data_IF_473639283156
#
_entry.id   IF_473639283156
#
_cell.length_a   1.000
_cell.length_b   1.000
_cell.length_c   1.000
_cell.angle_alpha   90.00
_cell.angle_beta   90.00
_cell.angle_gamma   90.00
#
_symmetry.space_group_name_H-M   'P 1'
#
loop_
_entity.id
_entity.type
_entity.pdbx_description
1 polymer ?
#
# COMPACT_ATOMS: atom_id res chain seq x y z
N UNK A 1 3.74 16.60 -19.62
CA UNK A 1 2.73 15.72 -18.11
C UNK A 1 3.87 15.97 -17.12
N UNK A 2 3.22 16.39 -15.97
CA UNK A 2 4.53 16.59 -14.59
C UNK A 2 3.41 15.50 -13.74
N UNK A 3 4.90 15.55 -13.61
CA UNK A 3 4.99 14.05 -12.35
C UNK A 3 5.14 14.98 -10.66
N UNK A 4 5.03 14.09 -9.91
CA UNK A 4 5.38 14.37 -8.45
C UNK A 4 5.54 12.36 -8.17
N UNK A 5 7.01 12.41 -7.38
CA UNK A 5 7.01 11.24 -7.26
C UNK A 5 7.61 11.59 -5.68
N UNK A 6 7.47 10.65 -5.19
CA UNK A 6 7.45 10.28 -3.16
C UNK A 6 7.78 9.19 -2.47
N UNK A 7 8.38 9.22 -2.52
CA UNK A 7 9.72 7.60 -2.55
C UNK A 7 11.10 8.29 -1.14
N UNK A 8 10.69 7.14 0.42
CA UNK A 8 11.69 6.97 0.81
C UNK A 8 13.51 7.36 0.69
N UNK A 9 13.44 6.40 -0.46
CA UNK A 9 14.49 5.64 -1.10
C UNK A 9 15.24 6.83 -1.67
N UNK A 10 16.44 7.84 -1.35
CA UNK A 10 16.48 8.77 -2.33
C UNK A 10 17.46 8.04 -3.37
N UNK A 11 18.37 7.12 -3.33
CA UNK A 11 18.79 7.49 -4.79
C UNK A 11 17.90 6.42 -5.75
N UNK A 12 17.09 5.60 -5.42
CA UNK A 12 15.83 5.06 -6.49
C UNK A 12 14.78 6.65 -6.99
N UNK A 13 14.66 7.12 -6.11
CA UNK A 13 13.47 8.37 -6.80
C UNK A 13 14.95 9.30 -7.13
N UNK A 14 15.88 9.32 -6.94
CA UNK A 14 16.22 10.10 -8.22
C UNK A 14 16.75 9.81 -9.30
N UNK A 15 17.18 8.47 -9.26
CA UNK A 15 17.46 8.03 -10.84
C UNK A 15 16.10 7.92 -11.49
N UNK A 16 15.21 7.60 -10.65
CA UNK A 16 13.76 7.30 -11.58
C UNK A 16 13.21 8.45 -11.83
N UNK A 17 13.73 9.83 -11.46
CA UNK A 17 13.40 11.12 -11.53
C UNK A 17 14.30 11.36 -13.12
N UNK A 18 15.19 11.15 -12.85
CA UNK A 18 16.29 11.45 -14.09
C UNK A 18 15.53 10.33 -15.41
N UNK A 19 15.91 9.42 -15.46
CA UNK A 19 14.91 8.30 -15.84
C UNK A 19 13.53 8.98 -17.24
N UNK A 20 12.76 9.21 -15.93
CA UNK A 20 11.40 9.82 -16.69
C UNK A 20 11.71 11.22 -17.36
N UNK A 21 13.05 11.85 -16.97
CA UNK A 21 13.28 13.15 -17.44
C UNK A 21 13.57 13.39 -18.86
N UNK A 22 14.42 11.80 -18.83
CA UNK A 22 14.92 11.90 -20.37
C UNK A 22 13.53 11.52 -21.24
N UNK A 23 12.66 11.64 -20.91
CA UNK A 23 11.20 11.25 -22.11
C UNK A 23 10.71 13.01 -22.26
N UNK A 24 11.03 14.08 -23.31
CA UNK A 24 11.13 15.13 -23.72
C UNK A 24 9.59 16.20 -23.03
N UNK A 25 8.54 14.97 -23.21
CA UNK A 25 7.16 15.66 -23.04
C UNK A 25 6.72 15.12 -21.22
N UNK A 26 7.94 14.83 -20.34
CA UNK A 26 7.46 14.34 -18.54
C UNK A 26 8.44 15.08 -18.13
N UNK A 27 8.10 16.30 -17.54
CA UNK A 27 8.73 16.44 -15.72
C UNK A 27 8.73 15.92 -15.02
N UNK A 28 9.44 16.00 -13.97
CA UNK A 28 9.69 15.00 -12.45
C UNK A 28 10.12 15.91 -11.45
N UNK A 29 8.90 16.18 -10.55
CA UNK A 29 10.01 16.44 -8.93
C UNK A 29 9.81 15.11 -8.34
N UNK A 30 10.79 15.11 -7.35
CA UNK A 30 11.11 13.98 -6.89
C UNK A 30 10.86 14.81 -5.07
N UNK A 31 10.28 14.36 -4.18
CA UNK A 31 10.40 14.39 -2.63
C UNK A 31 10.84 13.36 -2.04
N UNK A 32 11.20 13.10 -0.86
CA UNK A 32 11.90 11.98 0.07
C UNK A 32 10.72 12.17 1.35
N UNK A 33 9.99 13.23 1.62
CA UNK A 33 8.97 13.02 3.21
C UNK A 33 7.57 13.57 2.16
N UNK A 34 6.63 12.95 3.02
CA UNK A 34 5.04 13.42 2.81
C UNK A 34 4.87 14.95 2.90
N UNK A 35 5.62 15.46 3.93
CA UNK A 35 5.54 16.77 4.41
C UNK A 35 5.53 17.60 3.69
N UNK A 36 7.06 17.52 2.67
CA UNK A 36 7.49 18.38 1.52
C UNK A 36 6.64 18.25 0.61
N UNK A 37 6.08 17.00 -0.13
CA UNK A 37 5.05 16.40 -0.93
C UNK A 37 3.76 17.88 -0.63
N UNK A 38 3.37 17.28 0.42
CA UNK A 38 2.29 17.81 0.46
C UNK A 38 2.11 19.98 0.20
N UNK A 39 3.56 20.23 0.90
CA UNK A 39 3.92 21.76 0.23
C UNK A 39 3.82 22.00 -1.09
N UNK A 40 4.52 20.65 -1.64
CA UNK A 40 4.71 21.17 -3.32
C UNK A 40 3.27 20.65 -4.17
N UNK A 41 2.79 20.14 -3.65
CA UNK A 41 1.31 20.09 -4.02
C UNK A 41 0.17 21.06 -4.24
N UNK A 42 0.30 22.33 -3.17
CA UNK A 42 -0.34 23.20 -3.04
C UNK A 42 0.11 24.32 -3.12
N UNK A 43 1.57 24.38 -3.98
CA UNK A 43 2.10 25.38 -4.72
C UNK A 43 1.83 25.33 -6.24
N UNK A 44 1.38 24.02 -6.40
CA UNK A 44 1.80 23.93 -8.18
C UNK A 44 1.09 22.55 -8.30
N UNK A 45 0.38 22.25 -9.66
CA UNK A 45 -0.62 20.96 -10.31
C UNK A 45 0.29 20.55 -11.11
N UNK A 46 -0.50 19.20 -10.69
CA UNK A 46 0.89 17.95 -11.19
C UNK A 46 -0.42 17.42 -11.71
N UNK A 47 -0.34 16.28 -12.88
CA UNK A 47 -0.67 15.61 -13.77
C UNK A 47 -0.93 14.09 -12.92
N UNK A 48 0.36 13.49 -12.16
CA UNK A 48 0.24 12.54 -11.69
C UNK A 48 1.38 12.47 -10.24
N UNK A 49 0.95 11.75 -9.74
CA UNK A 49 1.25 11.47 -8.49
C UNK A 49 1.92 10.22 -8.45
N UNK A 50 3.14 10.26 -8.42
CA UNK A 50 3.66 8.32 -7.79
C UNK A 50 3.69 8.47 -6.47
N UNK A 51 3.76 7.12 -5.63
CA UNK A 51 3.51 7.01 -4.48
C UNK A 51 4.66 6.06 -3.55
N UNK A 52 5.10 5.59 -3.18
CA UNK A 52 5.44 4.53 -2.72
C UNK A 52 4.81 4.53 -1.37
N UNK A 53 4.43 3.60 -0.42
CA UNK A 53 3.32 2.93 0.37
C UNK A 53 4.14 2.85 1.42
N UNK A 54 5.34 2.92 1.42
CA UNK A 54 6.00 2.32 2.52
C UNK A 54 7.20 3.59 2.85
N UNK A 55 6.74 4.33 3.68
CA UNK A 55 7.60 6.01 3.77
C UNK A 55 7.64 5.84 5.29
N UNK A 56 8.76 5.78 5.53
CA UNK A 56 9.07 5.77 7.30
C UNK A 56 8.97 7.49 7.42
N UNK A 57 7.82 7.55 7.52
CA UNK A 57 7.20 8.85 8.14
C UNK A 57 5.98 8.29 8.97
N UNK A 58 5.52 9.66 9.48
CA UNK A 58 4.29 9.27 10.75
C UNK A 58 2.88 8.83 10.01
N UNK A 59 3.04 9.03 9.02
CA UNK A 59 1.61 8.30 8.19
C UNK A 59 2.14 7.06 7.06
N UNK A 60 1.69 6.33 6.57
CA UNK A 60 2.00 5.22 5.56
C UNK A 60 1.26 6.51 4.34
N UNK A 61 2.11 5.55 3.19
CA UNK A 61 1.42 6.23 1.91
C UNK A 61 -0.12 6.12 1.51
N UNK A 62 -0.31 4.97 2.18
CA UNK A 62 -2.11 4.65 2.01
C UNK A 62 -2.60 5.34 2.58
N UNK A 63 -2.27 5.79 4.18
CA UNK A 63 -3.01 7.03 4.76
C UNK A 63 -2.92 8.29 4.13
N UNK A 64 -1.93 8.88 3.29
CA UNK A 64 -1.78 9.80 2.63
C UNK A 64 -2.67 9.73 1.42
N UNK A 65 -2.58 8.43 0.43
CA UNK A 65 -3.41 8.66 -0.62
C UNK A 65 -4.68 8.61 -0.33
N UNK A 66 -5.53 8.23 1.01
CA UNK A 66 -6.64 8.85 1.43
C UNK A 66 -7.33 9.93 1.46
N UNK A 67 -6.27 10.47 2.40
CA UNK A 67 -6.65 12.11 1.97
C UNK A 67 -6.40 12.38 1.33
N UNK A 68 -5.60 12.31 0.00
CA UNK A 68 -5.38 13.03 -1.06
C UNK A 68 -6.64 12.54 -1.90
N UNK A 69 -7.28 11.50 -2.17
CA UNK A 69 -8.41 11.27 -2.89
C UNK A 69 -9.77 11.83 -2.18
N UNK A 70 -9.63 11.55 -0.59
CA UNK A 70 -10.63 12.47 -0.33
C UNK A 70 -11.18 14.31 -0.88
N UNK A 71 -9.82 15.05 -0.76
CA UNK A 71 -9.88 15.87 -1.21
C UNK A 71 -10.18 16.11 -2.89
N UNK A 72 -9.45 15.80 -3.71
CA UNK A 72 -9.30 15.32 -5.00
C UNK A 72 -9.83 14.11 -5.94
N UNK A 73 -11.13 13.66 -5.81
CA UNK A 73 -11.23 11.98 -5.75
C UNK A 73 -10.74 11.86 -8.15
N UNK A 74 -10.18 13.16 -8.31
CA UNK A 74 -10.16 13.10 -9.91
C UNK A 74 -8.22 13.00 -10.19
N UNK A 75 -8.05 12.94 -9.10
CA UNK A 75 -6.65 13.13 -8.77
C UNK A 75 -5.86 11.33 -9.29
N UNK A 76 -4.82 11.57 -9.95
CA UNK A 76 -4.50 10.43 -11.12
C UNK A 76 -3.35 9.83 -9.96
N UNK A 77 -3.21 9.16 -9.27
CA UNK A 77 -2.54 8.62 -8.27
C UNK A 77 -1.90 6.78 -9.01
N UNK A 78 -0.67 6.80 -9.10
CA UNK A 78 0.11 5.63 -9.47
C UNK A 78 0.47 5.13 -7.93
N UNK A 79 0.24 3.70 -7.00
CA UNK A 79 1.20 3.60 -6.52
C UNK A 79 2.56 2.87 -7.17
N UNK A 80 3.59 3.05 -6.72
CA UNK A 80 4.80 2.46 -7.12
C UNK A 80 5.90 2.29 -5.70
N UNK A 81 5.82 0.68 -5.22
CA UNK A 81 6.05 -0.14 -4.25
C UNK A 81 7.37 -1.38 -4.35
N UNK A 82 8.05 -1.50 -3.45
CA UNK A 82 8.51 -3.02 -3.35
C UNK A 82 8.07 -3.95 -3.31
N UNK A 83 6.55 -3.92 -2.82
CA UNK A 83 5.82 -4.72 -1.84
C UNK A 83 4.85 -5.04 -3.12
N UNK A 84 4.92 -6.53 -3.79
CA UNK A 84 3.58 -6.84 -4.55
C UNK A 84 2.77 -7.15 -3.82
N UNK A 85 1.73 -7.31 -2.84
CA UNK A 85 0.86 -7.92 -2.12
C UNK A 85 -0.52 -7.17 -2.35
N UNK A 86 -1.05 -8.16 -2.31
CA UNK A 86 -2.25 -8.53 -2.85
C UNK A 86 -3.44 -7.33 -2.44
N UNK A 87 -3.41 -7.72 -0.88
CA UNK A 87 -3.92 -7.12 0.32
C UNK A 87 -3.79 -5.28 -0.32
N UNK A 88 -2.22 -4.38 -0.22
CA UNK A 88 -2.16 -3.32 -0.15
C UNK A 88 -2.58 -2.74 -2.16
N UNK A 89 -2.36 -4.08 -2.74
CA UNK A 89 -2.95 -3.60 -4.24
C UNK A 89 -4.70 -3.32 -4.00
N UNK A 90 -5.47 -4.42 -2.94
CA UNK A 90 -7.02 -4.32 -3.41
C UNK A 90 -7.26 -2.84 -2.64
N UNK A 91 -6.59 -2.50 -1.05
CA UNK A 91 -6.62 -1.07 -0.54
C UNK A 91 -6.45 0.03 -1.31
N UNK A 92 -4.97 -0.01 -2.01
CA UNK A 92 -5.24 0.91 -3.26
C UNK A 92 -6.00 1.42 -4.41
N UNK A 93 -6.58 0.35 -5.04
CA UNK A 93 -7.49 0.85 -5.67
C UNK A 93 -9.20 1.16 -5.23
N UNK A 94 -9.16 0.14 -3.94
CA UNK A 94 -10.67 0.54 -3.29
C UNK A 94 -10.44 1.76 -3.02
N UNK A 95 -9.41 2.86 -2.66
CA UNK A 95 -8.94 4.38 -2.11
C UNK A 95 -9.34 4.86 -3.46
N UNK A 96 -8.99 4.56 -4.65
CA UNK A 96 -9.43 4.76 -6.25
C UNK A 96 -7.93 5.21 -6.70
N UNK A 97 -6.95 4.44 -6.45
CA UNK A 97 -5.70 4.41 -7.29
C UNK A 97 -5.89 4.16 -8.41
N UNK A 98 -5.22 4.78 -9.87
CA UNK A 98 -5.65 4.03 -10.80
C UNK A 98 -4.45 3.01 -11.37
N UNK A 99 -3.12 3.07 -10.76
CA UNK A 99 -2.68 1.82 -10.97
C UNK A 99 -1.35 1.65 -9.36
N UNK A 100 -1.06 0.59 -9.64
CA UNK A 100 -0.30 -0.55 -8.58
C UNK A 100 0.93 -1.16 -9.12
N UNK A 101 2.33 -0.65 -9.21
CA UNK A 101 3.23 -0.96 -10.12
C UNK A 101 4.29 -0.98 -8.90
N UNK A 102 4.92 -2.65 -9.67
CA UNK A 102 6.09 -2.91 -8.57
C UNK A 102 7.11 -2.28 -9.02
N UNK A 103 8.17 -1.66 -8.06
CA UNK A 103 9.40 -1.12 -8.27
C UNK A 103 10.44 -1.85 -8.93
N UNK A 104 10.40 -3.39 -8.95
CA UNK A 104 11.03 -4.27 -10.27
C UNK A 104 10.40 -3.88 -11.52
N UNK A 105 9.51 -3.11 -11.70
CA UNK A 105 9.37 -3.43 -13.23
C UNK A 105 10.62 -2.92 -14.01
N UNK A 106 10.55 -3.18 -15.39
CA UNK A 106 11.24 -2.75 -16.65
C UNK A 106 10.74 -1.40 -17.00
N UNK A 107 12.27 -0.40 -17.13
CA UNK A 107 11.38 1.62 -17.33
C UNK A 107 10.61 1.67 -18.05
N UNK A 108 10.21 0.50 -19.64
CA UNK A 108 9.81 0.87 -20.19
C UNK A 108 8.18 0.72 -20.57
N UNK A 109 7.94 -0.57 -19.47
CA UNK A 109 6.75 -0.69 -18.80
C UNK A 109 6.07 0.60 -18.38
N UNK A 110 7.16 0.86 -16.92
CA UNK A 110 6.33 2.02 -16.14
C UNK A 110 5.89 3.22 -17.06
N UNK A 111 7.03 3.25 -18.20
CA UNK A 111 6.70 4.70 -18.99
C UNK A 111 5.39 4.39 -19.57
N UNK A 112 5.07 3.07 -20.22
CA UNK A 112 3.87 3.05 -21.02
C UNK A 112 2.64 2.91 -19.82
N UNK A 113 2.73 2.78 -18.93
CA UNK A 113 1.07 2.38 -17.79
C UNK A 113 1.34 4.07 -17.27
N UNK A 114 2.70 4.72 -16.74
CA UNK A 114 1.83 5.83 -16.30
C UNK A 114 1.23 6.56 -17.98
N UNK A 115 1.70 6.61 -19.06
CA UNK A 115 1.27 7.21 -20.06
C UNK A 115 0.02 7.20 -19.86
N UNK A 116 -0.60 5.55 -19.90
CA UNK A 116 -1.62 4.72 -20.08
C UNK A 116 -3.00 5.60 -19.07
N UNK A 117 -2.49 5.76 -17.55
CA UNK A 117 -2.84 6.60 -16.61
C UNK A 117 -2.75 8.31 -17.51
N UNK A 118 -1.87 8.85 -17.46
CA UNK A 118 -2.42 10.25 -18.20
C UNK A 118 -3.32 10.44 -19.11
N UNK A 119 -3.36 9.31 -20.17
CA UNK A 119 -4.84 9.45 -21.15
C UNK A 119 -5.71 8.97 -20.62
N UNK A 120 -6.08 8.06 -18.97
CA UNK A 120 -7.42 7.81 -18.52
C UNK A 120 -7.35 6.17 -19.21
N UNK A 121 -6.58 5.81 -19.73
CA UNK A 121 -6.30 4.69 -20.49
C UNK A 121 -6.24 4.01 -18.97
N UNK A 122 -6.69 3.24 -18.14
CA UNK A 122 -6.43 2.28 -17.10
C UNK A 122 -7.68 1.22 -16.63
N UNK A 123 -7.43 -0.03 -16.10
CA UNK A 123 -8.03 -1.31 -16.39
C UNK A 123 -8.27 -1.05 -14.70
N UNK A 124 -9.86 -0.76 -14.44
CA UNK A 124 -10.69 -1.27 -12.73
C UNK A 124 -10.18 -2.35 -12.85
N UNK A 125 -9.37 -2.80 -11.78
CA UNK A 125 -9.31 -3.67 -11.46
C UNK A 125 -10.31 -4.34 -10.33
N UNK A 126 -11.41 -5.50 -10.96
CA UNK A 126 -12.60 -5.36 -9.84
C UNK A 126 -12.05 -7.13 -8.91
N UNK A 127 -10.94 -6.85 -8.87
CA UNK A 127 -10.77 -8.08 -7.97
C UNK A 127 -10.74 -7.77 -6.28
N UNK A 128 -11.59 -8.23 -5.57
CA UNK A 128 -12.09 -8.70 -4.42
C UNK A 128 -11.31 -9.55 -4.08
N UNK A 129 -10.09 -9.15 -2.94
CA UNK A 129 -10.05 -10.62 -1.93
C UNK A 129 -11.37 -10.69 -1.47
N UNK A 130 -11.92 -11.87 -1.12
CA UNK A 130 -13.27 -12.38 -1.25
C UNK A 130 -13.62 -11.88 0.42
N UNK A 131 -12.69 -12.08 1.48
CA UNK A 131 -12.94 -11.27 2.49
C UNK A 131 -11.56 -11.26 3.24
N UNK A 132 -11.15 -9.85 3.19
CA UNK A 132 -9.84 -9.59 3.66
C UNK A 132 -10.34 -9.62 5.68
N UNK A 133 -8.95 -10.13 5.70
CA UNK A 133 -8.77 -9.60 7.58
C UNK A 133 -9.27 -8.21 7.95
N UNK A 134 -10.11 -8.18 9.10
CA UNK A 134 -10.94 -7.22 9.86
C UNK A 134 -9.78 -6.46 10.61
N UNK A 135 -9.35 -4.92 10.68
CA UNK A 135 -8.61 -5.10 12.05
C UNK A 135 -8.39 -5.58 13.48
N UNK A 136 -9.73 -6.18 13.99
CA UNK A 136 -9.53 -6.86 15.37
C UNK A 136 -8.90 -8.02 14.54
N UNK A 137 -9.09 -8.71 13.56
CA UNK A 137 -8.53 -10.02 12.99
C UNK A 137 -6.82 -9.81 13.02
N UNK A 138 -6.53 -8.93 12.56
CA UNK A 138 -4.61 -8.56 12.49
C UNK A 138 -4.07 -8.47 13.73
N UNK A 139 -5.28 -7.79 14.98
CA UNK A 139 -4.46 -7.77 15.99
C UNK A 139 -4.94 -9.04 16.65
N UNK A 140 -5.68 -9.67 16.73
CA UNK A 140 -5.37 -11.24 17.55
C UNK A 140 -4.09 -11.38 16.36
N UNK A 141 -4.19 -11.91 15.65
CA UNK A 141 -2.88 -12.35 14.75
C UNK A 141 -1.51 -11.96 14.97
N UNK A 142 -1.20 -10.56 15.01
CA UNK A 142 -0.21 -9.84 15.83
C UNK A 142 0.50 -10.47 17.11
N UNK A 143 -0.41 -10.96 17.98
CA UNK A 143 -0.51 -11.05 19.58
C UNK A 143 -0.40 -12.70 19.61
N UNK A 144 -1.12 -13.60 18.56
CA UNK A 144 -0.86 -14.78 18.58
C UNK A 144 0.46 -15.08 18.38
N UNK A 145 1.46 -14.65 17.38
CA UNK A 145 2.79 -14.56 16.93
C UNK A 145 3.79 -14.23 17.88
N UNK A 146 3.24 -14.06 19.13
CA UNK A 146 4.11 -13.33 20.01
C UNK A 146 4.28 -14.57 20.77
N UNK A 147 3.54 -15.65 20.92
CA UNK A 147 3.48 -16.86 21.78
C UNK A 147 2.90 -16.66 23.08
N UNK A 148 1.95 -15.67 23.57
CA UNK A 148 0.96 -15.87 24.77
C UNK A 148 0.40 -16.53 24.83
N UNK A 149 -0.34 -17.04 26.03
CA UNK A 149 -1.15 -17.42 26.08
C UNK A 149 -2.80 -16.96 25.78
N UNK A 150 -3.36 -17.70 25.16
CA UNK A 150 -5.15 -17.51 24.96
C UNK A 150 -5.35 -16.30 25.53
N UNK A 151 -5.41 -16.80 27.07
CA UNK A 151 -6.00 -16.19 27.84
C UNK A 151 -5.86 -14.55 27.98
N UNK A 152 -4.61 -14.81 28.45
CA UNK A 152 -3.55 -13.53 28.29
C UNK A 152 -4.03 -12.42 27.28
N UNK A 153 -4.02 -12.93 25.85
CA UNK A 153 -3.99 -12.38 24.63
C UNK A 153 -5.60 -11.80 24.83
N UNK A 154 -6.60 -12.65 25.50
CA UNK A 154 -8.37 -12.34 25.52
C UNK A 154 -8.46 -11.33 26.33
N UNK A 155 -7.73 -11.61 27.76
CA UNK A 155 -7.25 -10.21 28.40
C UNK A 155 -6.94 -8.93 27.68
N UNK A 156 -5.86 -8.77 27.05
CA UNK A 156 -5.36 -7.51 26.57
C UNK A 156 -5.76 -6.94 25.29
N UNK A 157 -6.48 -8.13 24.99
CA UNK A 157 -7.97 -7.42 23.66
C UNK A 157 -9.11 -6.88 24.16
N UNK A 158 -9.34 -7.06 25.80
CA UNK A 158 -10.63 -6.60 26.04
C UNK A 158 -11.78 -7.52 25.94
N UNK A 159 -11.65 -8.94 25.26
CA UNK A 159 -12.42 -9.55 24.89
C UNK A 159 -12.53 -10.65 25.70
N UNK A 160 -13.61 -11.86 25.58
CA UNK A 160 -14.01 -13.04 26.08
C UNK A 160 -12.45 -14.21 25.51
N UNK A 161 -12.09 -15.48 25.94
CA UNK A 161 -11.63 -16.59 25.41
C UNK A 161 -12.30 -16.79 24.16
N UNK A 162 -13.76 -17.45 24.50
CA UNK A 162 -14.82 -17.27 23.46
C UNK A 162 -14.61 -16.83 21.85
N UNK A 163 -14.53 -15.33 22.17
CA UNK A 163 -14.19 -13.98 21.20
C UNK A 163 -13.22 -14.39 20.55
N UNK A 164 -12.17 -14.79 21.46
CA UNK A 164 -10.77 -15.01 20.73
C UNK A 164 -10.39 -16.07 19.81
N UNK A 165 -11.58 -17.24 20.27
CA UNK A 165 -11.18 -18.62 19.64
C UNK A 165 -12.26 -18.15 18.12
N UNK A 166 -13.51 -17.25 18.24
CA UNK A 166 -13.70 -17.11 17.30
C UNK A 166 -13.42 -15.80 16.13
N UNK A 167 -12.37 -15.12 16.82
CA UNK A 167 -11.10 -14.41 15.49
C UNK A 167 -10.54 -15.40 14.88
N UNK A 168 -9.70 -16.34 15.84
CA UNK A 168 -8.75 -17.62 15.57
C UNK A 168 -9.14 -18.40 13.97
N UNK A 169 -10.53 -18.65 14.85
CA UNK A 169 -11.30 -19.45 13.46
C UNK A 169 -11.49 -19.17 12.04
N UNK A 170 -12.30 -17.67 12.51
CA UNK A 170 -12.33 -16.57 11.25
C UNK A 170 -10.81 -16.33 10.32
N UNK A 171 -9.53 -16.20 11.02
CA UNK A 171 -8.50 -16.35 10.28
C UNK A 171 -7.91 -16.94 9.41
N UNK A 172 -8.06 -18.53 10.32
CA UNK A 172 -7.72 -19.64 9.84
C UNK A 172 -8.58 -19.90 8.36
N UNK A 173 -9.76 -19.95 8.47
CA UNK A 173 -10.97 -19.63 7.30
C UNK A 173 -10.02 -18.47 6.47
N UNK A 174 -10.39 -17.44 7.02
CA UNK A 174 -10.04 -16.46 5.57
C UNK A 174 -8.79 -16.56 5.13
N UNK A 175 -7.56 -17.31 5.93
CA UNK A 175 -6.21 -17.49 4.82
C UNK A 175 -6.16 -18.76 4.54
N UNK A 176 -7.09 -19.50 4.68
CA UNK A 176 -7.27 -20.60 4.34
C UNK A 176 -5.58 -21.44 4.84
N UNK A 177 -5.77 -21.46 6.09
CA UNK A 177 -4.62 -21.84 6.56
C UNK A 177 -5.03 -22.61 8.02
N UNK A 178 -4.05 -24.10 8.46
CA UNK A 178 -4.82 -24.75 9.28
C UNK A 178 -3.97 -24.63 10.44
N UNK A 179 -2.90 -23.74 10.75
CA UNK A 179 -2.56 -23.53 12.17
C UNK A 179 -2.03 -21.86 11.99
N UNK A 180 -1.20 -21.30 13.42
CA UNK A 180 -0.79 -20.19 13.71
C UNK A 180 0.57 -19.67 12.59
N UNK A 181 1.38 -21.11 12.17
CA UNK A 181 2.72 -20.35 11.14
C UNK A 181 2.14 -20.39 9.55
N UNK A 182 0.99 -21.07 9.41
CA UNK A 182 0.82 -21.45 7.67
C UNK A 182 -0.01 -19.56 7.66
N UNK A 183 -0.64 -19.32 8.97
CA UNK A 183 -1.53 -18.16 9.10
C UNK A 183 -0.50 -16.78 8.84
N UNK A 184 0.36 -16.89 9.62
CA UNK A 184 1.51 -16.06 9.77
C UNK A 184 1.96 -15.62 8.28
N UNK A 185 2.32 -16.75 7.68
CA UNK A 185 3.31 -16.93 6.42
C UNK A 185 2.09 -15.98 5.12
N UNK A 186 0.97 -17.06 5.58
CA UNK A 186 0.09 -15.98 4.31
C UNK A 186 0.43 -14.67 4.42
N UNK A 187 -0.19 -13.93 6.25
CA UNK A 187 -0.75 -12.81 6.20
C UNK A 187 0.47 -11.89 6.05
N UNK A 188 1.50 -12.25 6.26
CA UNK A 188 2.89 -11.65 5.57
C UNK A 188 2.85 -11.42 4.13
N UNK A 189 2.61 -12.34 3.29
CA UNK A 189 2.63 -12.89 1.94
C UNK A 189 1.60 -11.77 1.45
N UNK A 190 0.18 -11.73 2.10
CA UNK A 190 -0.51 -10.90 1.71
C UNK A 190 -0.76 -9.74 2.22
N UNK A 191 0.44 -9.43 2.85
CA UNK A 191 0.63 -7.64 3.67
C UNK A 191 -0.48 -7.23 4.74
N UNK A 192 -0.88 -8.07 5.58
CA UNK A 192 -1.44 -7.67 6.93
C UNK A 192 -0.31 -7.24 7.90
N UNK A 193 0.48 -8.30 7.61
CA UNK A 193 1.53 -8.35 8.76
C UNK A 193 2.95 -7.88 8.38
N UNK A 194 3.79 -7.02 8.49
CA UNK A 194 5.29 -6.76 8.07
C UNK A 194 6.13 -7.71 8.94
N UNK A 195 7.22 -7.95 8.07
CA UNK A 195 7.88 -8.80 8.40
C UNK A 195 8.97 -8.31 9.69
N UNK A 196 8.67 -9.13 10.62
CA UNK A 196 9.36 -8.69 12.13
C UNK A 196 10.71 -8.63 11.81
N UNK A 197 11.31 -7.46 11.28
CA UNK A 197 12.79 -7.42 11.50
C UNK A 197 13.27 -7.58 13.09
#
# INVERSE_FOLDING_TARGET
>A
MKIILLDDHKIFGESLKMLLEEQDDISCVYVSKGQDFLKMIEKDAYDIFLIDINLKDDKTGLDLIKDLIEDNPKQKIIVLTSYDLDNYKDMAFKLGVRDFINKSVEIDELLERIKNVYKGNYKKIDKYIADPLTKREIEVLKELIKGESKKNIAKKLFISERTLYNHIANIYDKLQSKNIVEAYNKAMELGYIDPVM
#
